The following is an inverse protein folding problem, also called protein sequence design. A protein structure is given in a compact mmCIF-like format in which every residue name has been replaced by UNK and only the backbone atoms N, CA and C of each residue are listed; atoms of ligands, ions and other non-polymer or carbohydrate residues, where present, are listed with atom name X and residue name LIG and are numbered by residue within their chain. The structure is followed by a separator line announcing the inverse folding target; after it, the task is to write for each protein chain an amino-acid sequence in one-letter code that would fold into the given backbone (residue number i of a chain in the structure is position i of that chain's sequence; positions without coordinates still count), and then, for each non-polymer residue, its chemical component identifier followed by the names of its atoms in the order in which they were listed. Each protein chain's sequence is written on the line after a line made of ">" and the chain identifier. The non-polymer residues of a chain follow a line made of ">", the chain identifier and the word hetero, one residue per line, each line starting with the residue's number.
data_IF_389473143500
#
_entry.id   IF_389473143500
#
_cell.length_a   1.000
_cell.length_b   1.000
_cell.length_c   1.000
_cell.angle_alpha   90.00
_cell.angle_beta   90.00
_cell.angle_gamma   90.00
#
_symmetry.space_group_name_H-M   'P 1'
#
loop_
_entity.id
_entity.type
_entity.pdbx_description
1 polymer ?
#
# COMPACT_ATOMS: atom_id res chain seq x y z
N UNK A 1 14.22 9.70 0.81
CA UNK A 1 13.04 9.82 -0.15
C UNK A 1 13.11 10.66 -1.32
N UNK A 2 13.76 11.30 -2.94
CA UNK A 2 13.83 12.35 -3.51
C UNK A 2 11.91 13.09 -3.79
N UNK A 3 12.11 14.54 -3.45
CA UNK A 3 11.56 15.13 -3.48
C UNK A 3 10.15 14.96 -4.90
N UNK A 4 10.36 14.33 -6.00
CA UNK A 4 9.92 14.79 -7.50
C UNK A 4 9.00 13.40 -6.81
N UNK A 5 9.57 12.52 -6.20
CA UNK A 5 8.37 10.84 -5.95
C UNK A 5 7.82 11.35 -4.70
N UNK A 6 8.17 12.05 -3.85
CA UNK A 6 7.06 12.12 -2.63
C UNK A 6 5.92 13.21 -2.81
N UNK A 7 6.28 13.88 -4.32
CA UNK A 7 5.16 14.47 -4.94
C UNK A 7 4.19 13.56 -5.67
N UNK A 8 4.82 12.52 -6.94
CA UNK A 8 4.24 11.60 -7.10
C UNK A 8 3.25 10.56 -6.79
N UNK A 9 3.98 10.18 -5.22
CA UNK A 9 2.91 9.56 -4.36
C UNK A 9 1.84 10.25 -3.64
N UNK A 10 2.04 11.80 -3.91
CA UNK A 10 0.70 12.85 -3.29
C UNK A 10 0.12 12.50 -4.12
N UNK A 11 0.38 12.91 -5.19
CA UNK A 11 -0.53 12.69 -6.57
C UNK A 11 -0.70 11.41 -6.18
N UNK A 12 -1.16 10.58 -6.61
CA UNK A 12 -1.27 8.74 -6.76
C UNK A 12 -2.35 8.88 -5.36
N UNK A 13 -1.65 8.95 -4.23
CA UNK A 13 -2.12 8.53 -2.88
C UNK A 13 -2.84 9.34 -2.07
N UNK A 14 -3.79 10.08 -2.56
CA UNK A 14 -4.33 10.70 -2.20
C UNK A 14 -4.83 10.80 -0.96
N UNK A 15 -5.15 9.71 -0.48
CA UNK A 15 -5.71 8.75 0.37
C UNK A 15 -5.12 7.65 0.88
N UNK A 16 -5.11 7.25 2.60
CA UNK A 16 -4.67 5.85 2.80
C UNK A 16 -4.95 4.88 1.93
N UNK A 17 -4.25 3.61 1.28
CA UNK A 17 -4.36 2.66 0.29
C UNK A 17 -4.74 1.51 0.96
N UNK A 18 -5.14 1.67 2.10
CA UNK A 18 -5.70 0.44 2.73
C UNK A 18 -7.48 0.25 2.09
N UNK A 19 -7.99 -0.68 1.51
CA UNK A 19 -9.41 -0.46 1.23
C UNK A 19 -10.45 -0.56 2.28
N UNK A 20 -11.38 1.01 1.90
CA UNK A 20 -12.37 1.51 3.10
C UNK A 20 -11.84 2.52 3.13
N UNK A 21 -10.11 2.75 3.44
CA UNK A 21 -9.91 4.06 4.29
C UNK A 21 -10.13 5.21 3.29
N UNK A 22 -10.49 6.57 4.02
CA UNK A 22 -10.32 7.34 3.34
C UNK A 22 -9.51 8.61 4.02
N UNK A 23 -8.51 8.05 4.93
CA UNK A 23 -8.14 9.25 5.75
C UNK A 23 -7.26 9.46 4.88
N UNK A 24 -6.82 11.44 4.92
CA UNK A 24 -5.85 11.64 4.16
C UNK A 24 -4.73 12.86 4.68
N UNK A 25 -5.18 13.11 5.85
CA UNK A 25 -4.66 14.44 6.89
C UNK A 25 -3.01 13.48 7.45
N UNK A 26 -2.94 12.15 7.93
CA UNK A 26 -1.81 11.57 8.70
C UNK A 26 -1.18 10.20 8.19
N UNK A 27 -0.75 10.61 6.92
CA UNK A 27 -0.69 9.42 6.08
C UNK A 27 0.94 9.72 6.18
N UNK A 28 1.45 8.24 5.90
CA UNK A 28 2.62 7.66 5.57
C UNK A 28 3.37 6.74 4.41
N UNK A 29 4.55 7.54 4.03
CA UNK A 29 5.00 6.21 2.83
C UNK A 29 5.61 4.96 3.65
N UNK A 30 5.72 3.77 3.18
CA UNK A 30 5.43 2.66 3.06
C UNK A 30 6.14 1.38 2.18
N UNK A 31 7.20 0.78 2.30
CA UNK A 31 7.78 0.33 1.26
C UNK A 31 6.82 -0.88 1.33
N UNK A 32 6.32 -1.60 0.05
CA UNK A 32 5.97 -2.93 -0.22
C UNK A 32 6.50 -4.08 -0.25
N UNK A 33 7.97 -3.95 -0.87
CA UNK A 33 9.07 -4.82 -0.77
C UNK A 33 9.93 -4.13 0.12
N UNK A 34 9.93 -5.13 1.54
CA UNK A 34 11.00 -4.48 2.28
C UNK A 34 12.18 -3.55 1.50
N UNK A 35 13.22 -3.30 2.26
CA UNK A 35 14.21 -2.94 1.50
C UNK A 35 15.28 -3.61 1.47
N UNK A 36 15.62 -4.11 2.69
CA UNK A 36 16.57 -5.56 3.54
C UNK A 36 16.31 -6.69 2.37
N UNK A 37 15.21 -6.70 1.91
CA UNK A 37 14.73 -8.10 0.37
C UNK A 37 15.31 -7.19 -0.93
N UNK A 38 15.57 -6.40 -0.73
CA UNK A 38 16.19 -6.28 -2.89
C UNK A 38 14.66 -4.60 -3.21
N UNK A 39 13.82 -4.52 -2.12
CA UNK A 39 12.53 -3.68 -2.74
C UNK A 39 13.57 -1.99 -3.01
N UNK A 40 13.48 -1.88 -4.45
CA UNK A 40 13.74 -0.23 -4.61
C UNK A 40 13.25 0.81 -3.77
N UNK A 41 13.28 2.08 -3.88
CA UNK A 41 12.50 2.88 -2.86
C UNK A 41 12.02 3.92 -4.45
N UNK A 42 10.74 3.25 -5.59
CA UNK A 42 10.12 3.50 -6.68
C UNK A 42 8.49 3.85 -6.30
N UNK A 43 8.00 4.76 -7.11
CA UNK A 43 6.73 4.97 -7.29
C UNK A 43 5.69 3.42 -7.04
N UNK A 44 6.32 2.50 -7.87
CA UNK A 44 5.90 1.20 -7.49
C UNK A 44 5.60 0.04 -6.47
N UNK A 45 7.02 0.50 -5.91
CA UNK A 45 7.00 -0.14 -4.44
C UNK A 45 7.15 0.46 -3.34
N UNK A 46 6.35 1.93 -3.75
CA UNK A 46 6.02 2.52 -2.09
C UNK A 46 4.17 2.33 -2.48
N UNK A 47 3.72 2.87 -1.08
CA UNK A 47 2.06 3.16 -0.80
C UNK A 47 2.05 3.84 0.42
N UNK A 48 0.44 4.78 0.61
CA UNK A 48 0.73 5.43 1.81
C UNK A 48 -0.40 5.02 2.23
N UNK A 49 -0.20 5.12 3.59
CA UNK A 49 -1.23 4.57 4.75
C UNK A 49 -1.42 5.36 5.80
N UNK A 50 -2.13 5.34 6.28
CA UNK A 50 -2.39 6.38 7.60
C UNK A 50 -2.20 5.72 8.66
N UNK A 51 -2.15 6.27 10.02
CA UNK A 51 -1.26 6.29 10.72
C UNK A 51 -1.59 4.65 11.95
N UNK A 52 -3.05 4.38 11.64
CA UNK A 52 -3.60 3.13 11.83
C UNK A 52 -3.48 1.84 11.28
N UNK A 53 -3.83 1.88 9.85
CA UNK A 53 -2.81 0.95 8.98
C UNK A 53 -1.74 0.76 8.92
N UNK A 54 -0.66 1.75 9.01
CA UNK A 54 0.67 1.70 8.95
C UNK A 54 0.91 0.65 10.17
N UNK A 55 0.45 1.09 11.26
CA UNK A 55 0.63 0.32 12.55
C UNK A 55 0.08 -1.02 12.37
N UNK A 56 -0.89 -1.40 12.02
CA UNK A 56 -1.45 -3.02 11.95
C UNK A 56 -0.84 -3.69 10.70
N UNK A 57 -0.46 -2.70 9.69
CA UNK A 57 0.99 -3.49 8.54
C UNK A 57 1.73 -4.12 9.24
N UNK A 58 2.58 -3.50 10.38
CA UNK A 58 3.85 -3.40 11.03
C UNK A 58 3.66 -4.58 12.41
N UNK A 59 2.47 -4.86 12.49
CA UNK A 59 2.31 -5.82 13.40
C UNK A 59 1.37 -7.17 12.69
N UNK A 60 1.63 -7.08 11.62
CA UNK A 60 0.91 -8.38 11.03
C UNK A 60 -0.23 -8.68 10.75
N UNK A 61 -1.59 -7.15 10.97
CA UNK A 61 -2.64 -7.48 10.94
C UNK A 61 -3.25 -7.92 9.61
N UNK A 62 -2.30 -6.90 8.64
CA UNK A 62 -2.67 -7.67 7.09
C UNK A 62 -1.25 -7.81 6.45
N UNK A 63 -1.45 -8.30 5.22
CA UNK A 63 -0.21 -7.95 4.22
C UNK A 63 -0.68 -7.30 3.32
N UNK A 64 0.26 -6.50 2.36
CA UNK A 64 -0.19 -5.86 1.22
C UNK A 64 1.30 -6.53 0.03
N UNK A 65 0.66 -6.93 -1.20
CA UNK A 65 1.61 -6.90 -2.21
C UNK A 65 1.21 -6.29 -3.93
N UNK A 66 2.46 -6.02 -4.60
CA UNK A 66 1.80 -5.58 -5.54
C UNK A 66 1.59 -6.79 -6.99
N UNK A 67 0.49 -7.05 -7.03
CA UNK A 67 0.15 -7.71 -8.15
C UNK A 67 0.20 -7.48 -9.74
N UNK A 68 0.46 -8.45 -10.54
CA UNK A 68 0.55 -7.25 -11.72
C UNK A 68 -0.42 -7.40 -12.56
N UNK A 69 -0.56 -6.95 -13.71
CA UNK A 69 -2.07 -6.39 -14.50
C UNK A 69 -2.67 -7.95 -15.18
N UNK A 70 -3.40 -8.59 -15.29
CA UNK A 70 -4.20 -9.41 -15.67
C UNK A 70 -3.75 -9.15 -17.34
N UNK A 71 -3.40 -10.35 -18.06
CA UNK A 71 -3.33 -10.56 -19.13
C UNK A 71 -2.38 -9.36 -19.99
N UNK A 72 -1.27 -8.91 -18.86
CA UNK A 72 -0.41 -7.96 -19.10
C UNK A 72 -1.13 -6.48 -20.06
N UNK A 73 -2.25 -6.06 -19.56
CA UNK A 73 -3.35 -5.28 -19.76
C UNK A 73 -3.69 -4.66 -18.56
N UNK A 74 -3.54 -2.99 -18.17
CA UNK A 74 -3.79 -2.15 -17.03
C UNK A 74 -2.82 -2.19 -16.05
N UNK A 75 -3.17 -1.37 -14.59
CA UNK A 75 -1.76 -1.28 -14.02
C UNK A 75 -1.72 -2.19 -13.00
N UNK A 76 -0.46 -2.22 -12.00
CA UNK A 76 -0.13 -2.78 -10.85
C UNK A 76 -1.18 -2.76 -9.79
N UNK A 77 -1.72 -3.42 -9.56
CA UNK A 77 -2.70 -3.30 -8.18
C UNK A 77 -2.24 -3.47 -6.71
N UNK A 78 -2.90 -2.78 -5.48
CA UNK A 78 -2.27 -3.62 -4.73
C UNK A 78 -2.93 -4.58 -4.05
N UNK A 79 -2.72 -5.89 -3.53
CA UNK A 79 -3.55 -6.52 -3.07
C UNK A 79 -3.95 -6.50 -1.79
N UNK A 80 -4.41 -6.52 -0.58
CA UNK A 80 -4.67 -6.88 0.90
C UNK A 80 -5.10 -8.36 1.01
N UNK A 81 -4.39 -8.55 2.10
CA UNK A 81 -4.59 -10.19 2.82
C UNK A 81 -4.39 -10.27 4.14
N UNK A 82 -5.38 -10.85 4.34
CA UNK A 82 -5.38 -11.68 6.28
C UNK A 82 -4.10 -12.36 6.68
N UNK A 83 -3.66 -12.53 7.69
CA UNK A 83 -2.83 -13.33 8.36
C UNK A 83 -3.28 -14.77 7.86
N UNK A 84 -4.78 -14.82 7.51
CA UNK A 84 -4.99 -16.38 6.98
C UNK A 84 -5.35 -16.61 5.58
N UNK A 85 -4.14 -15.65 4.59
CA UNK A 85 -4.28 -15.34 3.58
C UNK A 85 -5.91 -15.07 2.50
N UNK A 86 -6.42 -14.52 3.84
CA UNK A 86 -7.83 -13.70 3.03
C UNK A 86 -7.99 -12.79 2.16
N UNK A 87 -8.00 -11.85 0.91
CA UNK A 87 -7.89 -10.94 0.57
C UNK A 87 -8.97 -10.11 1.20
N UNK A 88 -8.57 -8.98 1.28
CA UNK A 88 -9.25 -7.74 1.98
C UNK A 88 -9.58 -6.86 0.95
N UNK A 89 -11.11 -7.42 0.40
CA UNK A 89 -12.09 -6.57 0.01
C UNK A 89 -12.50 -4.90 0.63
N UNK A 90 -13.07 -4.15 -0.26
CA UNK A 90 -13.73 -2.86 0.46
C UNK A 90 -14.68 -2.94 2.07
N UNK A 91 -14.75 -3.94 2.07
CA UNK A 91 -15.76 -4.23 3.12
C UNK A 91 -16.21 -5.27 4.50
N UNK A 92 -14.22 -5.39 4.49
CA UNK A 92 -13.80 -6.78 5.72
C UNK A 92 -13.56 -6.09 7.10
N UNK A 93 -14.10 -4.81 7.12
CA UNK A 93 -13.62 -4.20 8.55
C UNK A 93 -14.71 -4.01 9.24
N UNK A 94 -15.73 -4.57 10.11
CA UNK A 94 -16.39 -4.26 10.88
C UNK A 94 -16.31 -2.84 11.85
#
# INVERSE_FOLDING_TARGET
>A
MPASLRRALDVRDKTCRFPGCSESRTVESHHIEHWADGGETSLENLAKFCKFHHAQLHRGCFDVRVEPPVDGQGEAQLVFTTPSGRRIETDLFP
#
